data_IF_294079054413
#
_entry.id   IF_294079054413
#
_cell.length_a   1.000
_cell.length_b   1.000
_cell.length_c   1.000
_cell.angle_alpha   90.00
_cell.angle_beta   90.00
_cell.angle_gamma   90.00
#
_symmetry.space_group_name_H-M   'P 1'
#
loop_
_entity.id
_entity.type
_entity.pdbx_description
1 polymer ?
#
# COMPACT_ATOMS: atom_id res chain seq x y z
N UNK A 1 -25.31 -1.21 -9.54
CA UNK A 1 -24.13 -0.32 -8.43
C UNK A 1 -23.40 -1.30 -7.72
N UNK A 2 -22.14 -1.81 -7.56
CA UNK A 2 -21.50 -2.24 -6.05
C UNK A 2 -21.42 -1.96 -4.47
N UNK A 3 -22.10 -1.77 -4.05
CA UNK A 3 -21.86 -0.74 -3.08
C UNK A 3 -20.89 -1.30 -1.97
N UNK A 4 -19.84 -0.38 -1.62
CA UNK A 4 -18.78 -0.56 -0.73
C UNK A 4 -19.59 -1.11 0.66
N UNK A 5 -18.71 -1.80 1.29
CA UNK A 5 -19.34 -2.64 2.76
C UNK A 5 -19.37 -1.06 3.76
N UNK A 6 -20.09 -1.11 4.86
CA UNK A 6 -19.98 0.00 5.92
C UNK A 6 -18.67 -0.26 6.49
N UNK A 7 -18.11 -1.39 6.47
CA UNK A 7 -16.43 -1.70 7.78
C UNK A 7 -15.94 -1.16 6.84
N UNK A 8 -15.55 -1.14 5.31
CA UNK A 8 -14.13 -0.83 4.37
C UNK A 8 -14.59 0.36 3.92
N UNK A 9 -16.16 1.25 4.01
CA UNK A 9 -16.03 2.77 3.95
C UNK A 9 -15.89 3.50 5.24
N UNK A 10 -15.92 2.69 6.42
CA UNK A 10 -15.35 3.70 7.78
C UNK A 10 -14.04 3.35 7.94
N UNK A 11 -13.40 2.30 7.56
CA UNK A 11 -12.00 1.92 7.29
C UNK A 11 -11.00 3.33 6.28
N UNK A 12 -11.84 3.39 4.84
CA UNK A 12 -11.34 4.46 4.25
C UNK A 12 -11.25 5.65 4.91
N UNK A 13 -12.26 6.08 5.68
CA UNK A 13 -12.71 7.34 6.10
C UNK A 13 -11.48 7.61 7.30
N UNK A 14 -10.91 6.56 7.68
CA UNK A 14 -10.53 6.40 8.56
C UNK A 14 -8.71 6.53 7.59
N UNK A 15 -8.63 6.12 7.04
CA UNK A 15 -7.27 6.45 6.23
C UNK A 15 -7.24 8.28 5.72
N UNK A 16 -8.38 8.71 5.34
CA UNK A 16 -8.75 10.21 5.10
C UNK A 16 -8.11 10.99 5.91
N UNK A 17 -8.73 10.55 7.29
CA UNK A 17 -8.26 11.40 8.52
C UNK A 17 -6.96 11.14 9.18
N UNK A 18 -6.41 10.61 8.65
CA UNK A 18 -5.07 9.94 9.44
C UNK A 18 -4.11 11.26 9.12
N UNK A 19 -3.62 11.84 9.96
CA UNK A 19 -2.26 13.10 9.71
C UNK A 19 -1.19 12.78 10.92
N UNK A 20 -1.26 11.77 11.18
CA UNK A 20 0.11 11.31 12.00
C UNK A 20 0.88 10.31 11.65
N UNK A 21 0.68 9.57 10.41
CA UNK A 21 1.17 8.30 10.12
C UNK A 21 1.84 8.95 8.29
N UNK A 22 3.03 8.65 7.79
CA UNK A 22 3.79 8.68 7.30
C UNK A 22 3.50 8.19 5.81
N UNK A 23 3.99 8.65 4.85
CA UNK A 23 3.41 7.59 3.24
C UNK A 23 3.24 6.09 3.19
N UNK A 24 4.72 5.71 3.80
CA UNK A 24 4.54 4.23 3.77
C UNK A 24 3.77 3.50 4.66
N UNK A 25 3.42 4.00 5.53
CA UNK A 25 2.47 3.42 6.57
C UNK A 25 1.19 3.09 5.82
N UNK A 26 0.76 4.70 5.67
CA UNK A 26 -0.59 4.35 5.06
C UNK A 26 -1.19 3.96 3.77
N UNK A 27 0.07 3.77 2.74
CA UNK A 27 -0.20 2.83 1.61
C UNK A 27 0.50 0.70 1.92
N UNK A 28 0.42 1.09 3.11
CA UNK A 28 0.17 -0.97 3.57
C UNK A 28 -0.78 -0.59 4.12
N UNK A 29 -1.69 0.10 5.21
CA UNK A 29 -2.90 0.62 5.41
C UNK A 29 -3.76 0.77 4.42
N UNK A 30 -3.78 1.22 3.36
CA UNK A 30 -4.46 1.06 2.02
C UNK A 30 -4.71 -0.10 1.38
N UNK A 31 -3.75 -0.77 1.22
CA UNK A 31 -3.40 -1.89 0.87
C UNK A 31 -4.02 -3.15 1.82
N UNK A 32 -3.95 -3.35 2.95
CA UNK A 32 -4.96 -4.24 4.02
C UNK A 32 -6.35 -3.82 3.74
N UNK A 33 -6.82 -2.65 3.90
CA UNK A 33 -8.20 -2.50 3.45
C UNK A 33 -8.64 -2.69 2.00
N UNK A 34 -7.98 -2.71 1.29
CA UNK A 34 -8.05 -3.20 -0.42
C UNK A 34 -8.03 -4.72 -0.28
N UNK A 35 -7.45 -5.74 0.43
CA UNK A 35 -6.88 -6.76 0.32
C UNK A 35 -8.60 -7.64 1.40
N UNK A 36 -8.93 -6.94 2.35
CA UNK A 36 -9.66 -7.50 3.27
C UNK A 36 -11.10 -6.67 2.63
N UNK A 37 -11.35 -5.96 2.01
CA UNK A 37 -12.46 -5.25 1.08
C UNK A 37 -12.80 -7.01 0.12
N UNK A 38 -12.02 -7.81 -0.01
CA UNK A 38 -12.46 -8.99 -0.67
C UNK A 38 -13.44 -9.88 -0.50
N UNK A 39 -13.05 -10.31 0.76
CA UNK A 39 -13.98 -10.73 2.15
C UNK A 39 -15.70 -10.41 1.70
N UNK A 40 -15.79 -9.06 1.68
CA UNK A 40 -17.09 -8.77 1.52
C UNK A 40 -17.73 -8.49 -0.38
N UNK A 41 -16.79 -8.49 -1.09
CA UNK A 41 -16.40 -8.92 -2.09
C UNK A 41 -18.11 -9.77 -2.65
N UNK A 42 -19.11 -8.85 -3.83
CA UNK A 42 -20.44 -9.95 -3.98
C UNK A 42 -20.39 -10.16 -5.37
N UNK A 43 -19.00 -9.78 -5.90
CA UNK A 43 -18.55 -10.18 -7.28
C UNK A 43 -18.55 -11.42 -8.08
N UNK A 44 -19.70 -11.75 -9.25
CA UNK A 44 -19.63 -13.32 -9.32
C UNK A 44 -19.27 -13.17 -10.67
N UNK A 45 -18.61 -12.31 -11.58
CA UNK A 45 -17.75 -12.07 -12.60
C UNK A 45 -16.73 -11.50 -12.62
N UNK A 46 -15.85 -11.96 -13.65
CA UNK A 46 -14.66 -10.77 -13.54
C UNK A 46 -15.15 -9.73 -13.76
N UNK A 47 -15.22 -9.28 -14.57
CA UNK A 47 -15.88 -7.29 -14.89
C UNK A 47 -16.56 -7.23 -13.47
N UNK A 48 -17.36 -7.55 -13.04
CA UNK A 48 -17.83 -6.82 -11.31
C UNK A 48 -17.01 -6.76 -10.60
N UNK A 49 -15.72 -8.11 -10.60
CA UNK A 49 -14.93 -7.74 -9.44
C UNK A 49 -14.41 -6.80 -9.34
N UNK A 50 -13.29 -6.86 -11.18
CA UNK A 50 -12.57 -5.88 -11.37
C UNK A 50 -13.16 -4.40 -11.21
N UNK A 51 -14.64 -4.01 -11.60
CA UNK A 51 -14.83 -2.69 -11.57
C UNK A 51 -15.19 -2.60 -9.36
N UNK A 52 -15.74 -3.61 -9.08
CA UNK A 52 -15.45 -3.14 -7.79
C UNK A 52 -14.26 -3.24 -6.78
N UNK A 53 -12.87 -3.78 -7.65
CA UNK A 53 -11.57 -3.44 -7.32
C UNK A 53 -11.10 -1.97 -7.29
N UNK A 54 -11.64 -1.47 -8.54
CA UNK A 54 -11.35 -0.06 -9.15
C UNK A 54 -12.27 0.77 -8.49
N UNK A 55 -13.51 0.51 -7.35
CA UNK A 55 -14.49 1.39 -6.66
C UNK A 55 -13.35 1.64 -5.59
N UNK A 56 -13.46 0.72 -5.11
CA UNK A 56 -12.40 0.48 -3.48
C UNK A 56 -11.09 1.14 -3.70
N UNK A 57 -10.44 1.00 -4.53
CA UNK A 57 -8.83 1.68 -4.91
C UNK A 57 -9.02 3.11 -5.32
N UNK A 58 -9.71 3.46 -6.00
CA UNK A 58 -10.34 4.91 -5.94
C UNK A 58 -10.33 5.81 -4.90
N UNK A 59 -11.65 5.12 -4.19
CA UNK A 59 -12.08 5.58 -3.02
C UNK A 59 -10.69 5.60 -1.68
N UNK A 60 -9.66 5.22 -1.72
CA UNK A 60 -8.84 4.56 -0.67
C UNK A 60 -7.90 5.78 -1.79
N UNK A 61 -7.55 5.90 -2.53
CA UNK A 61 -6.80 7.05 -3.57
C UNK A 61 -7.12 8.30 -3.19
N UNK A 62 -8.22 8.71 -3.56
CA UNK A 62 -9.16 10.11 -3.04
C UNK A 62 -9.29 10.26 -1.78
N UNK A 63 -8.59 9.10 -0.43
CA UNK A 63 -8.95 9.41 1.26
C UNK A 63 -7.41 10.04 0.85
N UNK A 64 -6.58 10.18 0.74
CA UNK A 64 -4.85 10.67 0.77
C UNK A 64 -4.35 10.82 -0.40
N UNK A 65 -4.71 12.24 -0.95
CA UNK A 65 -4.62 12.31 -2.88
C UNK A 65 -3.44 12.84 -3.00
N UNK A 66 -2.82 13.80 -2.06
CA UNK A 66 -1.39 14.17 -2.18
C UNK A 66 -0.21 12.56 -1.45
N UNK A 67 -0.87 11.69 -1.37
CA UNK A 67 -0.01 11.02 -1.22
C UNK A 67 0.43 9.98 -1.84
N UNK A 68 1.41 9.75 -3.24
CA UNK A 68 1.12 8.93 -4.26
C UNK A 68 1.37 7.12 -3.89
N UNK A 69 2.17 7.54 -2.60
CA UNK A 69 2.17 5.44 -2.25
C UNK A 69 0.70 4.89 -1.65
N UNK A 70 0.26 5.52 -1.11
CA UNK A 70 -1.56 5.20 -1.05
C UNK A 70 -2.10 4.77 -2.58
N UNK A 71 -1.92 5.55 -3.66
CA UNK A 71 -2.32 5.33 -5.07
C UNK A 71 -1.62 4.12 -5.60
N UNK A 72 -0.06 4.48 -5.73
CA UNK A 72 0.51 2.97 -5.74
C UNK A 72 0.23 1.78 -5.53
N UNK A 73 0.00 1.98 -4.26
CA UNK A 73 -0.34 0.53 -3.26
C UNK A 73 -1.26 -0.42 -4.28
N UNK A 74 -2.81 0.63 -4.34
CA UNK A 74 -4.25 0.31 -4.32
C UNK A 74 -3.84 0.01 -5.99
N UNK A 75 -3.07 0.67 -6.38
CA UNK A 75 -3.02 0.33 -8.00
C UNK A 75 -2.66 -1.16 -8.56
N UNK A 76 -1.31 -1.11 -7.47
CA UNK A 76 -0.40 -2.54 -8.11
C UNK A 76 -1.71 -3.51 -7.40
N UNK A 77 -2.42 -4.03 -6.74
CA UNK A 77 -3.86 -4.81 -6.33
C UNK A 77 -4.65 -4.60 -7.63
N UNK A 78 -4.64 -3.76 -7.99
CA UNK A 78 -6.19 -3.72 -9.62
C UNK A 78 -5.39 -4.32 -10.76
N UNK A 79 -3.71 -3.86 -10.60
CA UNK A 79 -3.14 -4.66 -11.81
C UNK A 79 -3.11 -6.03 -11.78
N UNK A 80 -2.17 -6.30 -10.94
CA UNK A 80 -2.16 -7.56 -10.30
C UNK A 80 -3.45 -8.70 -10.27
N UNK A 81 -4.83 -8.07 -10.24
CA UNK A 81 -5.93 -8.80 -10.55
C UNK A 81 -6.58 -8.58 -12.32
N UNK A 82 -6.40 -7.39 -12.50
CA UNK A 82 -6.65 -7.39 -14.21
C UNK A 82 -5.40 -7.85 -15.31
N UNK A 83 -4.39 -8.37 -14.74
CA UNK A 83 -2.99 -9.06 -15.64
C UNK A 83 -3.60 -10.76 -15.51
N UNK A 84 -4.33 -10.95 -14.84
CA UNK A 84 -5.04 -12.43 -14.21
C UNK A 84 -6.75 -12.56 -15.29
N UNK A 85 -7.07 -11.43 -15.40
CA UNK A 85 -8.29 -11.69 -16.26
C UNK A 85 -8.86 -12.60 -17.32
N UNK A 86 -7.78 -13.07 -17.98
CA UNK A 86 -7.70 -14.47 -18.84
C UNK A 86 -8.13 -15.63 -18.30
N UNK A 87 -7.15 -15.93 -17.03
CA UNK A 87 -7.29 -17.08 -16.04
C UNK A 87 -8.49 -17.14 -15.56
N UNK A 88 -9.67 -16.23 -15.07
CA UNK A 88 -10.79 -16.09 -14.51
C UNK A 88 -10.93 -15.51 -13.11
N UNK A 89 -12.19 -15.54 -12.77
CA UNK A 89 -12.25 -14.58 -11.24
C UNK A 89 -11.58 -15.23 -10.14
N UNK A 90 -11.71 -16.63 -10.50
CA UNK A 90 -10.89 -17.30 -8.96
C UNK A 90 -9.09 -16.66 -9.10
N UNK A 91 -8.60 -16.77 -10.28
CA UNK A 91 -7.10 -16.54 -10.16
C UNK A 91 -7.44 -14.84 -10.13
N UNK A 92 -7.74 -13.91 -10.36
CA UNK A 92 -7.94 -12.76 -10.32
C UNK A 92 -8.07 -12.42 -8.82
N UNK A 93 -9.37 -13.01 -7.92
CA UNK A 93 -8.58 -13.01 -6.74
C UNK A 93 -7.87 -13.37 -6.06
N UNK A 94 -7.34 -14.83 -5.96
CA UNK A 94 -5.94 -15.17 -5.66
C UNK A 94 -4.53 -13.89 -5.96
N UNK A 95 -4.93 -13.53 -6.65
CA UNK A 95 -3.66 -12.22 -7.53
C UNK A 95 -3.85 -11.03 -6.68
N UNK A 96 -5.16 -9.85 -6.81
CA UNK A 96 -5.45 -9.23 -5.60
C UNK A 96 -4.66 -9.52 -4.67
N UNK A 97 -5.45 -10.44 -3.86
CA UNK A 97 -4.73 -11.06 -2.27
C UNK A 97 -3.10 -11.39 -1.91
N UNK A 98 -2.65 -12.17 -2.85
CA UNK A 98 -1.24 -12.16 -3.07
C UNK A 98 -0.34 -10.95 -3.32
N UNK A 99 -1.19 -9.93 -3.81
CA UNK A 99 -0.24 -8.44 -4.10
C UNK A 99 -0.70 -7.90 -3.33
N UNK A 100 -1.63 -7.72 -2.70
CA UNK A 100 -2.49 -7.15 -1.08
C UNK A 100 -0.92 -7.71 -0.37
N UNK A 101 -1.08 -8.80 0.54
CA UNK A 101 -0.59 -9.32 1.48
C UNK A 101 1.58 -9.04 1.33
N UNK A 102 1.47 -9.56 -0.27
CA UNK A 102 3.15 -8.68 -0.55
C UNK A 102 3.82 -7.33 -0.73
N UNK A 103 2.68 -6.38 -0.73
CA UNK A 103 2.58 -4.88 -0.24
C UNK A 103 2.80 -5.21 1.22
N UNK A 104 2.36 -5.53 2.00
CA UNK A 104 2.18 -5.24 3.69
C UNK A 104 3.00 -5.59 4.10
N UNK A 105 3.70 -7.29 3.73
CA UNK A 105 4.91 -7.71 3.95
C UNK A 105 6.28 -7.33 3.78
N UNK A 106 6.48 -6.63 2.92
CA UNK A 106 7.42 -6.16 1.77
C UNK A 106 8.25 -4.75 2.68
N UNK A 107 7.37 -4.32 3.34
CA UNK A 107 7.97 -2.88 4.05
C UNK A 107 9.29 -3.35 5.01
N UNK A 108 9.57 -3.80 5.99
CA UNK A 108 10.53 -4.21 6.40
C UNK A 108 11.63 -4.70 5.67
N UNK A 109 11.58 -5.58 4.63
CA UNK A 109 12.56 -6.02 3.47
C UNK A 109 13.12 -4.24 2.81
N UNK A 110 12.41 -3.85 2.22
CA UNK A 110 12.67 -2.37 1.50
C UNK A 110 13.68 -1.85 2.45
N UNK A 111 12.92 -0.87 3.81
CA UNK A 111 13.97 -0.71 4.96
C UNK A 111 14.97 -1.38 4.49
N UNK A 112 14.89 -2.35 5.26
CA UNK A 112 16.35 -2.60 5.08
C UNK A 112 17.12 -2.88 4.13
N UNK A 113 16.91 -2.78 2.74
CA UNK A 113 17.72 -2.39 1.70
C UNK A 113 17.96 -1.31 1.41
N UNK A 114 17.29 -0.52 1.97
CA UNK A 114 17.44 0.78 1.74
C UNK A 114 18.72 1.43 2.84
N UNK A 115 18.90 0.86 3.86
CA UNK A 115 19.04 1.02 5.00
C UNK A 115 21.20 0.64 4.41
N UNK A 116 21.11 -0.41 4.31
CA UNK A 116 22.07 -1.44 3.55
C UNK A 116 22.67 -0.99 2.30
N UNK A 117 22.03 -0.48 1.87
CA UNK A 117 22.72 0.59 0.23
C UNK A 117 23.27 1.98 1.10
N UNK A 118 21.96 2.88 2.07
CA UNK A 118 22.99 4.08 2.72
C UNK A 118 24.55 3.76 3.08
N UNK A 119 24.68 3.03 4.29
CA UNK A 119 25.46 2.18 4.61
C UNK A 119 26.88 2.32 3.62
N UNK A 120 26.57 1.78 2.40
CA UNK A 120 27.73 2.23 1.49
C UNK A 120 28.07 3.46 0.79
N UNK A 121 27.23 4.07 0.25
CA UNK A 121 27.08 5.14 -0.58
C UNK A 121 26.80 6.09 0.39
N UNK A 122 26.68 6.85 1.76
CA UNK A 122 26.58 7.80 2.18
C UNK A 122 28.22 8.36 2.67
N UNK A 123 28.57 9.08 2.05
CA UNK A 123 29.92 9.76 2.61
C UNK A 123 29.87 10.38 4.45
N UNK A 124 30.56 10.33 4.93
CA UNK A 124 31.09 11.26 6.06
C UNK A 124 30.65 12.52 5.87
N UNK A 125 30.06 13.14 7.26
CA UNK A 125 29.77 14.25 7.44
C UNK A 125 28.60 14.94 7.99
N UNK A 126 27.93 16.10 7.72
CA UNK A 126 26.71 16.33 8.16
C UNK A 126 25.80 16.26 7.30
N UNK A 127 24.49 15.25 7.83
CA UNK A 127 23.51 15.16 7.45
C UNK A 127 22.01 15.63 7.40
N UNK A 128 21.50 16.46 6.46
CA UNK A 128 20.40 17.39 6.90
C UNK A 128 19.09 16.68 6.39
N UNK A 129 18.02 16.64 7.05
CA UNK A 129 16.65 15.91 6.57
C UNK A 129 15.89 16.59 7.24
N UNK A 130 14.43 16.34 6.50
CA UNK A 130 13.36 17.19 6.60
C UNK A 130 12.14 16.35 6.85
N UNK A 131 11.11 17.25 8.05
CA UNK A 131 9.78 16.16 8.03
C UNK A 131 10.42 14.39 9.03
N UNK A 132 9.66 13.86 9.09
CA UNK A 132 9.62 12.40 10.06
C UNK A 132 9.40 11.45 9.06
N UNK A 133 10.50 10.96 8.69
CA UNK A 133 10.49 9.63 7.51
C UNK A 133 11.00 8.55 8.43
N UNK A 134 10.08 7.51 8.17
CA UNK A 134 10.48 6.12 9.16
C UNK A 134 11.62 5.26 8.44
N UNK A 135 11.77 5.56 6.96
CA UNK A 135 13.33 5.17 6.12
C UNK A 135 14.08 5.98 6.30
N UNK A 136 14.09 6.92 6.36
CA UNK A 136 15.08 8.12 6.84
C UNK A 136 15.92 8.22 8.51
N UNK A 137 14.72 8.01 9.10
CA UNK A 137 14.97 7.62 10.70
C UNK A 137 15.81 6.45 10.83
N UNK A 138 15.29 4.90 10.23
CA UNK A 138 16.27 4.11 10.03
C UNK A 138 17.59 4.01 9.33
N UNK A 139 17.78 4.96 8.76
CA UNK A 139 19.41 5.14 8.39
C UNK A 139 19.61 5.51 8.79
N UNK A 140 19.38 7.15 9.79
CA UNK A 140 20.63 7.91 10.62
C UNK A 140 20.47 6.97 11.83
N UNK A 141 19.30 6.30 12.58
CA UNK A 141 19.78 5.24 13.71
C UNK A 141 20.87 4.22 12.94
N UNK A 142 20.69 3.56 12.39
CA UNK A 142 21.99 2.40 11.62
C UNK A 142 23.31 3.29 11.78
N UNK A 143 23.37 4.56 10.92
CA UNK A 143 25.28 5.04 10.95
C UNK A 143 25.45 5.34 11.98
N UNK A 144 24.30 5.96 13.33
CA UNK A 144 24.81 6.33 14.14
C UNK A 144 25.18 5.29 15.43
N UNK A 145 24.45 3.75 15.28
CA UNK A 145 25.12 2.78 15.84
C UNK A 145 26.70 2.20 14.92
N UNK A 146 27.37 2.99 14.08
CA UNK A 146 28.64 2.50 14.21
C UNK A 146 29.64 3.54 14.04
N UNK A 147 29.81 4.72 14.49
CA UNK A 147 30.40 5.81 14.82
C UNK A 147 30.80 6.23 13.59
#
# INVERSE_FOLDING_TARGET
MTTISPRISQAIETIGQDRTHGAGWLARDAANVLTHSLEDCPARTAAEFLSYLREVATALAQAQPSMAAVTNAVGAVVLAASQKAPSGLPAMRRAASAQGHQIVDSWDKASRRIVRHAERTLPRGAIMTHSYSATTFAVLERLASKG
#
